data_IF_631449289552
#
_entry.id   IF_631449289552
#
_cell.length_a   1.000
_cell.length_b   1.000
_cell.length_c   1.000
_cell.angle_alpha   90.00
_cell.angle_beta   90.00
_cell.angle_gamma   90.00
#
_symmetry.space_group_name_H-M   'P 1'
#
loop_
_entity.id
_entity.type
_entity.pdbx_description
1 polymer ?
#
# COMPACT_ATOMS: atom_id res chain seq x y z
N UNK A 1 -28.93 -1.76 -10.76
CA UNK A 1 -29.26 -0.97 -11.50
C UNK A 1 -28.79 -1.10 -12.85
N UNK A 2 -26.97 -1.20 -13.30
CA UNK A 2 -26.94 -1.31 -14.70
C UNK A 2 -27.26 -2.67 -15.49
N UNK A 3 -27.41 -4.12 -14.43
CA UNK A 3 -27.20 -5.40 -15.04
C UNK A 3 -28.96 -5.39 -15.61
N UNK A 4 -29.87 -4.28 -14.59
CA UNK A 4 -31.11 -4.83 -15.01
C UNK A 4 -31.77 -3.86 -16.07
N UNK A 5 -31.09 -3.11 -15.99
CA UNK A 5 -31.12 -2.20 -17.69
C UNK A 5 -30.87 -2.85 -18.89
N UNK A 6 -29.74 -3.35 -18.73
CA UNK A 6 -29.22 -4.23 -19.62
C UNK A 6 -29.98 -5.73 -20.29
N UNK A 7 -30.66 -6.09 -19.01
CA UNK A 7 -31.37 -7.59 -18.94
C UNK A 7 -33.14 -6.94 -19.75
N UNK A 8 -33.76 -5.45 -19.38
CA UNK A 8 -34.60 -5.16 -20.29
C UNK A 8 -34.17 -4.82 -21.32
N UNK A 9 -33.21 -4.06 -21.85
CA UNK A 9 -32.77 -4.11 -22.85
C UNK A 9 -32.99 -4.63 -24.04
N UNK A 10 -31.93 -5.70 -23.53
CA UNK A 10 -31.70 -7.28 -24.45
C UNK A 10 -33.01 -7.96 -24.26
N UNK A 11 -34.06 -7.80 -23.80
CA UNK A 11 -35.54 -9.02 -24.09
C UNK A 11 -35.16 -10.15 -23.09
N UNK A 12 -34.46 -10.27 -22.44
CA UNK A 12 -33.45 -11.83 -21.63
C UNK A 12 -34.21 -11.44 -20.25
N UNK A 13 -35.19 -10.77 -19.81
CA UNK A 13 -35.64 -11.11 -18.25
C UNK A 13 -36.50 -10.60 -17.36
N UNK A 14 -37.29 -10.64 -16.88
CA UNK A 14 -38.62 -10.49 -15.78
C UNK A 14 -37.19 -9.61 -14.62
N UNK A 15 -36.42 -9.35 -14.31
CA UNK A 15 -35.38 -8.58 -13.44
C UNK A 15 -35.90 -7.53 -12.99
N UNK A 16 -36.44 -6.98 -11.54
CA UNK A 16 -36.36 -6.25 -11.01
C UNK A 16 -35.34 -5.41 -10.34
N UNK A 17 -35.08 -4.35 -10.15
CA UNK A 17 -34.34 -3.58 -9.14
C UNK A 17 -35.20 -3.53 -8.03
N UNK A 18 -34.85 -4.19 -7.27
CA UNK A 18 -35.45 -4.33 -5.92
C UNK A 18 -34.52 -3.43 -4.40
N UNK A 19 -33.73 -2.11 -5.12
CA UNK A 19 -33.21 -1.37 -4.38
C UNK A 19 -32.13 -0.79 -4.68
N UNK A 20 -31.30 -0.07 -3.88
CA UNK A 20 -29.70 0.59 -3.64
C UNK A 20 -29.37 0.43 -2.72
N UNK A 21 -28.14 -0.77 -2.00
CA UNK A 21 -27.64 -0.14 -0.88
C UNK A 21 -27.42 0.84 -0.83
N UNK A 22 -28.56 1.59 0.73
CA UNK A 22 -28.54 2.82 1.32
C UNK A 22 -27.25 2.73 2.24
N UNK A 23 -26.32 2.07 2.45
CA UNK A 23 -25.70 2.33 3.26
C UNK A 23 -24.73 3.15 2.85
N UNK A 24 -24.33 4.25 3.67
CA UNK A 24 -23.80 5.26 3.52
C UNK A 24 -22.31 5.77 4.98
N UNK A 25 -21.24 5.81 4.57
CA UNK A 25 -19.65 5.96 5.56
C UNK A 25 -19.83 7.61 5.01
N UNK A 26 -20.10 8.30 5.84
CA UNK A 26 -19.83 10.06 6.01
C UNK A 26 -18.98 10.50 6.40
N UNK A 27 -18.08 11.07 6.26
CA UNK A 27 -16.70 11.81 7.29
C UNK A 27 -17.57 13.31 7.52
N UNK A 28 -18.87 13.73 8.40
CA UNK A 28 -18.92 14.90 8.74
C UNK A 28 -17.97 15.74 9.58
N UNK A 29 -17.47 16.77 9.20
CA UNK A 29 -16.79 17.68 10.25
C UNK A 29 -15.79 17.11 10.97
N UNK A 30 -14.79 16.05 10.63
CA UNK A 30 -14.10 15.63 10.89
C UNK A 30 -14.43 14.15 12.21
N UNK A 31 -15.82 13.77 12.14
CA UNK A 31 -16.21 12.71 12.74
C UNK A 31 -16.88 11.92 11.93
N UNK A 32 -16.12 10.52 12.13
CA UNK A 32 -16.54 9.14 11.37
C UNK A 32 -18.22 9.31 11.35
N UNK A 33 -19.06 9.05 10.24
CA UNK A 33 -20.32 8.43 11.03
C UNK A 33 -20.57 7.44 9.72
N UNK A 34 -21.12 6.05 10.09
CA UNK A 34 -21.60 5.33 9.17
C UNK A 34 -22.82 4.64 9.98
N UNK A 35 -23.94 4.62 8.56
CA UNK A 35 -25.23 3.64 9.12
C UNK A 35 -25.27 2.69 8.19
N UNK A 36 -25.58 1.35 8.62
CA UNK A 36 -26.07 0.11 7.40
C UNK A 36 -27.35 -0.08 8.27
N UNK A 37 -28.09 -0.93 6.46
CA UNK A 37 -29.20 -1.50 7.17
C UNK A 37 -30.65 -0.86 7.96
N UNK A 38 -31.15 -1.70 8.75
CA UNK A 38 -32.27 -1.54 9.59
C UNK A 38 -31.47 -0.80 11.30
N UNK A 39 -30.67 0.58 10.65
CA UNK A 39 -29.90 0.91 11.66
C UNK A 39 -31.29 1.56 13.11
N UNK A 40 -32.24 1.50 12.89
CA UNK A 40 -33.37 2.37 14.05
C UNK A 40 -33.53 0.71 14.40
N UNK A 41 -33.58 -0.13 13.43
CA UNK A 41 -34.40 -1.41 14.57
C UNK A 41 -35.97 -1.40 14.21
N UNK A 42 -36.36 -1.03 12.95
CA UNK A 42 -37.70 -0.80 12.53
C UNK A 42 -38.59 -2.58 12.34
N UNK A 43 -37.17 -3.56 12.16
CA UNK A 43 -37.58 -4.94 12.10
C UNK A 43 -38.83 -5.37 13.55
N UNK A 44 -39.68 -5.87 13.35
CA UNK A 44 -40.50 -6.54 14.78
C UNK A 44 -39.31 -7.43 15.32
N UNK A 45 -39.56 -7.05 16.55
CA UNK A 45 -38.51 -8.10 17.73
C UNK A 45 -37.22 -8.14 17.77
N UNK A 46 -36.58 -7.14 16.07
CA UNK A 46 -34.90 -7.47 16.07
C UNK A 46 -34.42 -6.71 17.79
N UNK A 47 -33.01 -7.19 18.04
CA UNK A 47 -32.36 -6.60 19.61
C UNK A 47 -31.27 -5.96 18.92
N UNK A 48 -31.56 -4.83 19.93
CA UNK A 48 -30.25 -3.77 19.23
C UNK A 48 -29.14 -3.93 20.82
N UNK A 49 -27.79 -3.85 20.19
CA UNK A 49 -26.79 -3.28 21.40
C UNK A 49 -26.52 -2.14 21.19
N UNK A 50 -25.96 -1.52 22.48
CA UNK A 50 -25.25 -0.13 21.88
C UNK A 50 -24.35 0.18 23.28
N UNK A 51 -23.08 0.74 22.54
CA UNK A 51 -21.69 0.89 22.97
C UNK A 51 -21.37 2.32 23.13
N UNK A 52 -21.29 2.95 23.99
CA UNK A 52 -21.14 4.56 24.09
C UNK A 52 -20.06 5.02 25.35
N UNK A 53 -19.10 5.60 24.95
CA UNK A 53 -17.45 6.36 24.96
C UNK A 53 -17.72 7.61 24.81
N UNK A 54 -18.18 8.36 26.18
CA UNK A 54 -18.16 9.62 26.77
C UNK A 54 -16.96 10.52 26.06
N UNK A 55 -15.39 9.75 26.72
CA UNK A 55 -14.68 10.26 26.39
C UNK A 55 -13.96 10.31 25.37
N UNK A 56 -14.11 9.05 24.53
CA UNK A 56 -13.59 8.95 23.39
C UNK A 56 -14.35 9.81 22.25
N UNK A 57 -15.59 9.97 22.59
CA UNK A 57 -17.09 10.50 21.52
C UNK A 57 -17.85 9.45 20.76
N UNK A 58 -17.39 8.59 20.99
CA UNK A 58 -17.65 7.43 20.26
C UNK A 58 -19.23 6.54 20.42
N UNK A 59 -20.12 6.35 20.07
CA UNK A 59 -21.16 5.45 19.70
C UNK A 59 -21.65 4.79 18.90
N UNK A 60 -21.53 3.65 19.03
CA UNK A 60 -21.93 2.72 17.96
C UNK A 60 -23.22 1.71 18.76
N UNK A 61 -24.13 1.20 17.49
CA UNK A 61 -25.18 0.60 18.05
C UNK A 61 -25.24 -0.41 16.42
N UNK A 62 -25.64 -1.61 17.33
CA UNK A 62 -25.44 -2.94 16.31
C UNK A 62 -27.52 -3.45 16.73
N UNK A 63 -28.04 -3.64 15.31
CA UNK A 63 -29.18 -4.26 15.50
C UNK A 63 -29.29 -5.47 14.92
N UNK A 64 -29.74 -6.52 15.27
CA UNK A 64 -29.68 -7.95 14.67
C UNK A 64 -30.83 -8.92 15.29
N UNK A 65 -31.53 -9.61 14.35
CA UNK A 65 -32.80 -10.43 14.54
C UNK A 65 -33.00 -11.21 15.74
N UNK A 66 -34.28 -10.92 16.21
CA UNK A 66 -34.78 -12.16 17.32
C UNK A 66 -33.64 -13.21 17.86
N UNK A 67 -33.43 -14.08 16.72
CA UNK A 67 -32.80 -15.40 16.77
C UNK A 67 -31.51 -15.10 16.53
N UNK A 68 -30.71 -13.71 16.74
CA UNK A 68 -29.51 -13.03 16.74
C UNK A 68 -28.51 -13.96 15.51
N UNK A 69 -29.32 -14.22 14.56
CA UNK A 69 -28.25 -15.45 13.33
C UNK A 69 -28.37 -14.10 11.72
N UNK A 70 -28.61 -13.52 12.53
CA UNK A 70 -28.53 -11.86 11.48
C UNK A 70 -28.63 -10.55 11.56
N UNK A 71 -27.04 -10.33 10.89
CA UNK A 71 -27.32 -8.55 11.57
C UNK A 71 -28.50 -7.77 10.59
N UNK A 72 -29.19 -6.88 11.00
CA UNK A 72 -29.74 -5.79 10.70
C UNK A 72 -29.47 -4.59 10.17
N UNK A 73 -28.78 -4.08 10.93
CA UNK A 73 -28.00 -2.56 10.60
C UNK A 73 -27.16 -2.56 11.95
N UNK A 74 -26.57 -1.12 11.64
CA UNK A 74 -25.42 -0.42 12.65
C UNK A 74 -25.70 1.16 12.68
N UNK A 75 -25.05 1.28 13.46
CA UNK A 75 -24.92 3.39 13.69
C UNK A 75 -23.90 2.98 14.55
N UNK A 76 -22.58 3.72 13.60
CA UNK A 76 -21.50 3.54 13.95
C UNK A 76 -20.89 5.67 13.92
N UNK A 77 -20.19 6.33 15.24
CA UNK A 77 -20.08 7.61 15.37
C UNK A 77 -19.11 7.43 16.29
N UNK A 78 -17.85 8.46 15.23
CA UNK A 78 -17.15 8.59 15.97
C UNK A 78 -15.76 7.62 15.85
N UNK A 79 -16.22 6.06 15.95
CA UNK A 79 -15.34 5.25 15.37
C UNK A 79 -16.11 4.40 14.65
N UNK A 80 -15.57 4.33 12.87
CA UNK A 80 -16.89 3.60 11.93
C UNK A 80 -15.64 2.42 11.48
N UNK A 81 -14.16 1.63 12.20
CA UNK A 81 -13.34 0.60 11.81
C UNK A 81 -14.38 -0.43 11.43
N UNK A 82 -15.48 -0.92 12.68
CA UNK A 82 -16.73 -2.42 12.23
C UNK A 82 -17.45 -1.75 10.97
N UNK A 83 -17.35 -0.95 10.23
CA UNK A 83 -18.15 -0.45 9.65
C UNK A 83 -17.65 -1.85 8.20
N UNK A 84 -16.75 -1.85 7.50
CA UNK A 84 -16.54 -2.90 6.37
C UNK A 84 -16.90 -4.22 6.89
N UNK A 85 -16.64 -4.97 8.09
CA UNK A 85 -17.08 -5.93 9.05
C UNK A 85 -18.73 -6.11 8.92
N UNK A 86 -19.69 -5.08 9.89
CA UNK A 86 -20.85 -5.27 9.65
C UNK A 86 -21.53 -4.92 8.55
N UNK A 87 -21.37 -3.97 7.87
CA UNK A 87 -21.58 -3.78 6.61
C UNK A 87 -21.63 -5.65 5.81
N UNK A 88 -20.81 -6.21 5.23
CA UNK A 88 -20.53 -7.29 4.79
C UNK A 88 -21.35 -8.74 5.71
N UNK A 89 -21.44 -8.40 7.26
CA UNK A 89 -22.24 -9.35 7.35
C UNK A 89 -23.93 -9.18 7.79
N UNK A 90 -24.25 -7.72 6.75
CA UNK A 90 -25.68 -7.67 6.83
C UNK A 90 -26.01 -7.74 5.63
N UNK A 91 -25.03 -7.64 4.38
CA UNK A 91 -25.51 -7.66 2.62
C UNK A 91 -24.97 -9.43 2.69
N UNK A 92 -24.24 -10.18 3.25
CA UNK A 92 -24.13 -11.12 3.15
C UNK A 92 -24.60 -12.45 3.92
N UNK A 93 -25.54 -12.02 5.08
CA UNK A 93 -26.33 -12.82 5.95
C UNK A 93 -25.79 -13.46 6.75
N UNK A 94 -24.10 -13.09 7.04
CA UNK A 94 -23.42 -14.12 7.88
C UNK A 94 -23.32 -13.94 9.32
N UNK A 95 -23.96 -14.59 9.71
CA UNK A 95 -24.27 -15.19 11.43
C UNK A 95 -23.34 -14.26 12.09
N UNK A 96 -23.53 -13.65 12.73
CA UNK A 96 -22.99 -12.89 14.02
C UNK A 96 -22.26 -14.08 15.50
N UNK A 97 -21.50 -13.30 16.04
CA UNK A 97 -20.78 -14.32 16.78
C UNK A 97 -22.16 -14.97 17.88
N UNK A 98 -21.83 -16.01 18.74
CA UNK A 98 -22.60 -16.27 19.53
C UNK A 98 -23.10 -14.84 20.85
N UNK A 99 -22.18 -14.21 21.23
CA UNK A 99 -22.48 -12.82 21.47
C UNK A 99 -22.47 -11.65 20.78
N UNK A 100 -23.25 -11.22 19.69
CA UNK A 100 -23.03 -10.13 18.78
C UNK A 100 -22.88 -8.99 19.36
N UNK A 101 -22.94 -8.44 20.93
CA UNK A 101 -22.26 -7.37 21.58
C UNK A 101 -20.99 -7.24 21.01
N UNK A 102 -19.66 -8.20 21.30
CA UNK A 102 -18.81 -8.37 20.55
C UNK A 102 -18.64 -7.83 19.50
N UNK A 103 -19.06 -7.40 18.16
CA UNK A 103 -18.82 -7.00 16.90
C UNK A 103 -18.72 -5.01 17.67
N UNK A 104 -19.06 -4.79 18.11
CA UNK A 104 -19.22 -3.34 18.88
C UNK A 104 -18.65 -2.93 19.90
N UNK A 105 -17.68 -3.89 20.55
CA UNK A 105 -17.16 -3.67 22.20
C UNK A 105 -15.76 -3.31 21.45
N UNK A 106 -15.10 -2.68 22.37
CA UNK A 106 -13.54 -2.70 22.31
C UNK A 106 -12.79 -3.15 22.28
N UNK A 107 -11.85 -3.39 21.58
CA UNK A 107 -10.72 -4.92 22.26
C UNK A 107 -9.78 -4.79 23.35
N UNK A 108 -9.61 -5.25 24.02
CA UNK A 108 -8.46 -5.56 25.21
C UNK A 108 -7.30 -6.07 24.30
N UNK A 109 -6.10 -5.43 24.85
CA UNK A 109 -4.95 -5.72 24.17
C UNK A 109 -4.33 -7.11 24.26
N UNK A 110 -4.39 -7.67 22.80
CA UNK A 110 -3.90 -8.63 22.76
C UNK A 110 -4.37 -10.09 21.94
N UNK A 111 -6.28 -9.84 21.91
CA UNK A 111 -6.90 -10.78 20.97
C UNK A 111 -6.53 -9.90 19.56
N UNK A 112 -5.87 -10.25 18.40
CA UNK A 112 -5.89 -10.09 17.13
C UNK A 112 -8.00 -9.42 16.88
N UNK A 113 -7.79 -8.78 15.27
CA UNK A 113 -9.02 -8.37 14.94
C UNK A 113 -8.81 -9.48 14.19
N UNK A 114 -10.46 -10.31 14.19
CA UNK A 114 -10.71 -10.90 13.30
C UNK A 114 -10.83 -10.28 11.92
N UNK A 115 -9.64 -9.78 11.17
CA UNK A 115 -9.88 -9.47 10.04
C UNK A 115 -10.04 -10.41 9.01
N UNK A 116 -10.89 -10.75 8.46
CA UNK A 116 -11.81 -12.26 7.82
C UNK A 116 -10.49 -12.42 6.77
N UNK A 117 -9.82 -13.57 6.90
CA UNK A 117 -8.90 -13.66 5.80
C UNK A 117 -9.70 -14.09 4.71
N UNK A 118 -8.93 -14.52 3.80
CA UNK A 118 -9.03 -14.63 2.19
C UNK A 118 -10.13 -15.65 2.06
N UNK A 119 -9.94 -16.92 3.11
CA UNK A 119 -11.08 -17.84 3.53
C UNK A 119 -12.25 -17.50 3.96
N UNK A 120 -12.40 -16.77 4.70
CA UNK A 120 -13.30 -15.85 5.24
C UNK A 120 -14.78 -15.49 4.52
N UNK A 121 -13.98 -14.59 3.32
CA UNK A 121 -14.68 -13.93 2.43
C UNK A 121 -16.08 -14.53 1.98
N UNK A 122 -17.06 -14.05 1.93
CA UNK A 122 -18.63 -15.10 0.73
C UNK A 122 -17.86 -14.83 -0.76
N UNK A 123 -18.66 -15.80 -1.09
CA UNK A 123 -18.25 -15.66 -3.06
C UNK A 123 -18.73 -14.73 -3.01
N UNK A 124 -19.91 -13.80 -2.91
CA UNK A 124 -20.47 -12.58 -3.56
C UNK A 124 -19.63 -11.41 -2.99
N UNK A 125 -18.36 -11.08 -2.49
CA UNK A 125 -17.85 -10.17 -1.87
C UNK A 125 -16.95 -9.82 -3.14
N UNK A 126 -16.75 -8.26 -3.29
CA UNK A 126 -16.36 -7.93 -4.29
C UNK A 126 -15.13 -7.41 -4.10
N UNK A 127 -14.34 -8.08 -5.26
CA UNK A 127 -12.64 -7.97 -4.89
C UNK A 127 -11.95 -7.07 -6.24
N UNK A 128 -12.41 -7.11 -7.47
CA UNK A 128 -12.28 -6.05 -8.28
C UNK A 128 -13.50 -4.54 -8.33
N UNK A 129 -13.49 -3.71 -8.28
CA UNK A 129 -14.58 -2.31 -8.28
C UNK A 129 -14.51 -2.16 -9.80
N UNK A 130 -13.59 -2.05 -10.57
CA UNK A 130 -13.34 -1.63 -11.92
C UNK A 130 -14.05 -2.41 -13.09
N UNK A 131 -14.11 -3.48 -12.36
CA UNK A 131 -14.63 -4.52 -13.51
C UNK A 131 -16.12 -5.51 -12.51
N UNK A 132 -16.50 -5.06 -11.42
CA UNK A 132 -17.36 -5.58 -10.79
C UNK A 132 -17.14 -6.90 -10.38
N UNK A 133 -15.79 -7.45 -10.27
CA UNK A 133 -15.65 -8.99 -10.43
C UNK A 133 -15.82 -9.15 -8.54
N UNK A 134 -16.40 -10.56 -8.19
CA UNK A 134 -16.79 -11.14 -6.56
C UNK A 134 -15.49 -11.85 -6.41
N UNK A 135 -15.61 -12.43 -5.37
CA UNK A 135 -14.12 -13.73 -5.33
C UNK A 135 -15.29 -15.17 -5.61
N UNK A 136 -16.48 -15.24 -5.86
CA UNK A 136 -16.94 -16.26 -6.35
C UNK A 136 -16.68 -16.02 -8.14
N UNK A 137 -16.59 -15.13 -8.68
CA UNK A 137 -16.24 -15.05 -9.77
C UNK A 137 -14.88 -15.88 -9.93
N UNK A 138 -13.94 -15.31 -9.52
CA UNK A 138 -12.40 -15.75 -9.25
C UNK A 138 -12.36 -17.41 -8.87
N UNK A 139 -13.31 -17.76 -7.66
CA UNK A 139 -13.49 -18.99 -7.68
C UNK A 139 -13.85 -19.98 -8.86
N UNK A 140 -15.24 -19.57 -9.49
CA UNK A 140 -15.72 -20.25 -10.53
C UNK A 140 -14.36 -19.94 -11.56
N UNK A 141 -13.93 -18.78 -11.80
CA UNK A 141 -12.64 -19.20 -13.19
C UNK A 141 -11.52 -20.19 -12.61
N UNK A 142 -11.18 -20.27 -11.62
CA UNK A 142 -10.41 -21.47 -10.76
C UNK A 142 -11.23 -22.95 -11.18
N UNK A 143 -11.97 -22.84 -10.79
CA UNK A 143 -12.70 -23.98 -10.79
C UNK A 143 -12.91 -24.49 -12.56
N UNK A 144 -12.80 -23.55 -13.46
CA UNK A 144 -13.12 -23.96 -14.56
C UNK A 144 -11.88 -23.54 -15.15
N UNK A 145 -10.64 -24.02 -13.96
CA UNK A 145 -9.25 -24.72 -15.26
C UNK A 145 -8.29 -23.44 -15.08
N UNK A 146 -8.34 -22.37 -14.74
CA UNK A 146 -7.46 -20.84 -14.65
C UNK A 146 -6.42 -21.30 -13.22
N UNK A 147 -5.30 -21.67 -13.93
CA UNK A 147 -4.11 -22.15 -12.56
C UNK A 147 -3.16 -21.32 -12.26
N UNK A 148 -3.38 -20.26 -13.27
CA UNK A 148 -2.07 -18.86 -13.06
C UNK A 148 -2.91 -17.14 -13.16
N UNK A 149 -2.29 -16.59 -12.91
CA UNK A 149 -3.27 -14.91 -12.58
C UNK A 149 -3.27 -14.46 -14.05
N UNK A 150 -2.44 -14.69 -15.12
CA UNK A 150 -2.49 -14.37 -16.67
C UNK A 150 -3.86 -14.97 -16.83
N UNK A 151 -4.26 -16.12 -16.86
CA UNK A 151 -5.43 -16.59 -17.02
C UNK A 151 -6.40 -16.32 -16.32
N UNK A 152 -6.52 -16.16 -14.92
CA UNK A 152 -7.69 -15.62 -14.38
C UNK A 152 -7.87 -14.06 -14.46
N UNK A 153 -6.78 -13.47 -14.94
CA UNK A 153 -6.68 -11.89 -15.70
C UNK A 153 -7.83 -11.95 -16.91
N UNK A 154 -7.45 -12.77 -17.65
CA UNK A 154 -7.84 -12.49 -19.48
C UNK A 154 -9.67 -13.52 -18.73
N UNK A 155 -9.57 -14.19 -18.19
CA UNK A 155 -11.25 -14.47 -17.91
C UNK A 155 -11.63 -13.16 -17.33
N UNK A 156 -11.22 -12.84 -16.05
CA UNK A 156 -12.28 -12.40 -15.35
C UNK A 156 -11.97 -10.58 -15.21
N UNK A 157 -11.08 -10.20 -15.79
CA UNK A 157 -10.29 -8.70 -15.91
C UNK A 157 -10.16 -7.85 -14.65
N UNK A 158 -10.04 -8.76 -13.48
CA UNK A 158 -9.60 -8.94 -12.76
C UNK A 158 -8.07 -8.23 -12.65
N UNK A 159 -7.74 -7.00 -12.29
CA UNK A 159 -6.21 -6.37 -11.98
C UNK A 159 -6.00 -6.16 -12.93
N UNK A 160 -6.48 -5.80 -14.10
CA UNK A 160 -6.07 -5.29 -15.58
C UNK A 160 -6.65 -4.33 -15.57
N UNK A 161 -7.12 -3.36 -14.98
CA UNK A 161 -7.65 -1.96 -15.17
C UNK A 161 -6.53 -0.81 -14.24
N UNK A 162 -6.75 -0.64 -12.79
CA UNK A 162 -5.95 0.24 -12.38
C UNK A 162 -5.22 -0.97 -11.47
N UNK A 163 -5.02 -2.06 -11.68
CA UNK A 163 -3.90 -2.89 -10.60
C UNK A 163 -4.34 -3.09 -9.76
N UNK A 164 -5.38 -2.48 -8.80
CA UNK A 164 -5.46 -2.19 -7.10
C UNK A 164 -5.97 -3.35 -6.65
N UNK A 165 -6.56 -4.40 -6.89
CA UNK A 165 -6.95 -5.52 -6.61
C UNK A 165 -5.95 -6.79 -6.90
N UNK A 166 -4.73 -6.78 -7.56
CA UNK A 166 -4.25 -7.57 -8.13
C UNK A 166 -3.28 -8.36 -7.47
N UNK A 167 -3.37 -8.17 -6.22
CA UNK A 167 -2.41 -8.83 -4.40
C UNK A 167 -3.61 -9.77 -4.23
N UNK A 168 -5.14 -9.19 -4.57
CA UNK A 168 -6.16 -9.72 -3.48
C UNK A 168 -7.04 -10.97 -3.99
N UNK A 169 -6.65 -10.46 -5.98
CA UNK A 169 -6.72 -11.67 -6.49
C UNK A 169 -5.84 -13.10 -6.63
N UNK A 170 -4.55 -12.21 -6.36
CA UNK A 170 -3.47 -13.29 -6.21
C UNK A 170 -3.69 -13.77 -5.33
N UNK A 171 -4.16 -13.41 -3.99
CA UNK A 171 -4.34 -14.57 -2.86
C UNK A 171 -5.88 -14.92 -2.92
N UNK A 172 -7.12 -15.02 -3.57
CA UNK A 172 -7.47 -15.95 -3.96
C UNK A 172 -7.36 -17.27 -4.40
N UNK A 173 -6.90 -16.74 -5.35
CA UNK A 173 -6.12 -17.56 -6.69
C UNK A 173 -5.13 -18.79 -6.13
N UNK A 174 -4.29 -18.14 -5.12
CA UNK A 174 -3.40 -19.39 -4.36
C UNK A 174 -4.29 -19.83 -3.32
N UNK A 175 -5.33 -19.75 -2.40
CA UNK A 175 -6.19 -20.04 -1.63
C UNK A 175 -6.38 -21.38 -2.46
N UNK A 176 -7.65 -20.79 -3.48
CA UNK A 176 -8.13 -22.32 -4.11
C UNK A 176 -7.76 -23.15 -4.70
N UNK A 177 -6.10 -22.96 -5.30
CA UNK A 177 -5.16 -23.68 -6.15
C UNK A 177 -4.83 -24.85 -4.67
N UNK A 178 -4.58 -24.13 -3.54
CA UNK A 178 -3.69 -25.28 -2.39
C UNK A 178 -5.35 -25.86 -2.11
N UNK A 179 -6.46 -25.59 -1.53
CA UNK A 179 -7.43 -26.16 -1.62
C UNK A 179 -8.29 -27.53 -2.67
N UNK A 180 -7.81 -27.53 -4.20
CA UNK A 180 -7.87 -27.97 -4.39
C UNK A 180 -6.81 -29.31 -4.75
N UNK A 181 -5.78 -28.82 -4.13
CA UNK A 181 -4.54 -29.86 -4.14
C UNK A 181 -3.29 -29.82 -4.67
N UNK A 182 -3.58 -28.33 -5.34
CA UNK A 182 -2.55 -28.08 -6.58
C UNK A 182 -1.43 -27.00 -5.84
N UNK A 183 -0.35 -27.73 -6.24
CA UNK A 183 0.69 -27.32 -5.96
C UNK A 183 1.19 -25.91 -6.36
N UNK A 184 1.16 -24.33 -5.87
CA UNK A 184 1.29 -23.35 -6.22
C UNK A 184 2.76 -22.99 -6.14
N UNK A 185 3.16 -23.24 -7.10
CA UNK A 185 4.82 -22.90 -7.59
C UNK A 185 4.83 -21.57 -7.46
N UNK A 186 5.76 -21.25 -6.83
CA UNK A 186 6.40 -19.59 -6.15
C UNK A 186 7.61 -19.61 -7.36
N UNK A 187 7.60 -20.06 -8.31
CA UNK A 187 8.34 -19.89 -9.77
C UNK A 187 8.12 -18.34 -9.66
N UNK A 188 9.09 -16.84 -10.52
CA UNK A 188 9.10 -15.79 -10.45
C UNK A 188 8.59 -16.11 -12.12
N UNK A 189 8.93 -16.91 -13.19
CA UNK A 189 8.62 -17.08 -14.15
C UNK A 189 9.07 -18.19 -15.43
N UNK A 190 8.88 -18.36 -16.33
CA UNK A 190 9.53 -19.72 -17.41
C UNK A 190 11.01 -20.10 -16.89
N UNK A 191 11.67 -18.53 -16.64
CA UNK A 191 12.87 -18.48 -17.01
C UNK A 191 14.06 -19.00 -15.45
N UNK A 192 12.85 -18.47 -14.41
CA UNK A 192 13.65 -19.10 -13.32
C UNK A 192 12.53 -19.75 -12.76
N UNK A 193 12.60 -21.04 -11.76
CA UNK A 193 11.77 -22.37 -11.27
C UNK A 193 12.11 -21.87 -9.95
N UNK A 194 12.29 -20.36 -9.14
CA UNK A 194 12.58 -20.09 -7.94
C UNK A 194 11.84 -19.22 -7.58
N UNK A 195 11.49 -19.09 -6.17
CA UNK A 195 10.85 -17.44 -5.79
C UNK A 195 11.92 -16.38 -5.43
N UNK A 196 11.33 -15.12 -5.27
CA UNK A 196 12.25 -14.12 -5.29
C UNK A 196 12.99 -14.59 -3.72
N UNK A 197 12.70 -14.66 -3.11
CA UNK A 197 13.29 -14.94 -1.49
C UNK A 197 14.30 -16.49 -2.13
N UNK A 198 14.33 -17.56 -2.69
CA UNK A 198 15.11 -18.44 -3.06
C UNK A 198 16.42 -17.66 -4.07
N UNK A 199 15.96 -17.06 -4.83
CA UNK A 199 16.51 -16.46 -5.86
C UNK A 199 17.53 -15.21 -4.83
N UNK A 200 17.17 -14.25 -3.99
CA UNK A 200 17.75 -13.33 -3.32
C UNK A 200 19.13 -14.61 -2.20
N UNK A 201 18.76 -15.55 -1.61
CA UNK A 201 19.77 -16.64 -1.00
C UNK A 201 21.07 -17.20 -2.28
N UNK A 202 20.32 -17.73 -3.14
CA UNK A 202 21.01 -18.24 -4.38
C UNK A 202 21.84 -17.08 -4.82
N UNK A 203 21.86 -15.35 -4.92
CA UNK A 203 22.30 -14.60 -5.50
C UNK A 203 23.33 -14.42 -4.16
N UNK A 204 23.16 -14.43 -3.37
CA UNK A 204 23.96 -14.18 -1.62
C UNK A 204 25.11 -15.48 -2.03
N UNK A 205 24.70 -16.40 -1.58
CA UNK A 205 25.07 -17.59 -1.83
C UNK A 205 26.50 -17.54 -2.80
N UNK A 206 26.18 -18.00 -3.83
CA UNK A 206 26.98 -17.58 -5.45
C UNK A 206 27.60 -16.68 -5.45
N UNK A 207 27.62 -15.35 -4.40
CA UNK A 207 28.20 -14.41 -4.99
C UNK A 207 27.98 -13.38 -6.17
N UNK A 208 26.89 -13.76 -7.07
CA UNK A 208 26.47 -13.47 -8.61
C UNK A 208 25.93 -11.85 -8.05
N UNK A 209 27.07 -11.17 -9.22
CA UNK A 209 26.65 -9.77 -9.40
C UNK A 209 26.29 -9.72 -10.63
N UNK A 210 25.77 -10.17 -11.51
CA UNK A 210 25.25 -9.62 -12.97
C UNK A 210 24.07 -10.75 -13.12
N UNK A 211 22.96 -10.25 -13.67
CA UNK A 211 21.96 -10.78 -14.36
C UNK A 211 22.50 -12.12 -15.56
N UNK A 212 23.62 -12.09 -16.31
CA UNK A 212 23.98 -13.37 -16.95
C UNK A 212 24.38 -14.36 -15.99
N UNK A 213 25.21 -13.93 -14.26
CA UNK A 213 25.95 -14.91 -14.51
C UNK A 213 24.24 -15.47 -13.16
N UNK A 214 23.31 -15.00 -12.80
CA UNK A 214 21.94 -15.30 -12.36
C UNK A 214 21.13 -16.24 -13.59
N UNK A 215 21.16 -16.02 -14.45
CA UNK A 215 20.15 -17.06 -15.59
C UNK A 215 21.36 -17.88 -15.93
N UNK A 216 22.44 -18.16 -15.89
CA UNK A 216 23.18 -19.35 -16.94
C UNK A 216 23.41 -20.23 -15.49
N UNK A 217 23.52 -19.65 -14.06
CA UNK A 217 23.34 -20.89 -13.07
C UNK A 217 22.05 -21.55 -12.85
N UNK A 218 21.05 -20.50 -12.31
CA UNK A 218 19.56 -20.46 -11.79
C UNK A 218 18.51 -20.61 -12.59
N UNK A 219 18.51 -20.45 -14.00
CA UNK A 219 17.58 -20.14 -14.88
C UNK A 219 17.95 -20.45 -16.23
N UNK A 220 16.95 -20.18 -17.38
CA UNK A 220 17.51 -20.60 -18.33
C UNK A 220 16.58 -19.09 -19.54
N UNK A 221 17.30 -18.98 -20.95
CA UNK A 221 16.69 -18.45 -21.49
C UNK A 221 17.56 -16.59 -21.27
N UNK A 222 16.98 -15.98 -22.39
CA UNK A 222 17.22 -14.41 -22.23
C UNK A 222 16.34 -13.66 -20.95
N UNK A 223 15.85 -14.02 -20.25
CA UNK A 223 14.49 -13.24 -19.51
C UNK A 223 13.87 -12.32 -19.64
N UNK A 224 12.79 -12.19 -19.18
CA UNK A 224 11.69 -11.17 -19.98
C UNK A 224 11.28 -9.99 -18.61
N UNK A 225 10.17 -9.41 -18.81
CA UNK A 225 10.06 -8.03 -18.07
C UNK A 225 9.51 -8.54 -16.49
N UNK A 226 9.51 -9.68 -16.62
CA UNK A 226 9.28 -10.17 -14.96
C UNK A 226 10.38 -10.25 -14.20
N UNK A 227 11.39 -11.31 -14.87
CA UNK A 227 12.48 -11.71 -14.17
C UNK A 227 13.42 -10.40 -13.91
N UNK A 228 14.14 -10.11 -15.29
CA UNK A 228 14.98 -9.14 -15.40
C UNK A 228 14.78 -7.84 -14.25
N UNK A 229 13.69 -7.04 -13.83
CA UNK A 229 13.61 -6.02 -12.59
C UNK A 229 13.58 -6.76 -11.43
N UNK A 230 12.85 -8.19 -11.24
CA UNK A 230 13.18 -8.87 -10.31
C UNK A 230 15.09 -9.18 -9.55
N UNK A 231 15.45 -9.37 -10.87
CA UNK A 231 16.91 -9.77 -10.58
C UNK A 231 18.02 -8.72 -10.27
N UNK A 232 17.68 -7.62 -11.14
CA UNK A 232 18.05 -6.24 -10.81
C UNK A 232 17.51 -5.50 -9.59
N UNK A 233 16.51 -5.78 -8.86
CA UNK A 233 16.21 -5.36 -7.76
C UNK A 233 16.88 -6.42 -6.68
N UNK A 234 17.11 -7.75 -6.70
CA UNK A 234 18.06 -8.33 -5.63
C UNK A 234 19.61 -7.82 -5.87
N UNK A 235 19.72 -7.97 -6.92
CA UNK A 235 21.23 -7.54 -7.02
C UNK A 235 21.43 -6.31 -6.69
N UNK A 236 21.06 -5.26 -7.03
CA UNK A 236 20.73 -4.37 -5.94
C UNK A 236 20.30 -3.93 -4.77
N UNK A 237 19.93 -4.89 -3.66
CA UNK A 237 19.68 -5.24 -2.63
C UNK A 237 20.52 -6.16 -2.04
N UNK A 238 21.55 -6.89 -2.62
CA UNK A 238 22.62 -6.97 -2.26
C UNK A 238 23.75 -6.93 -1.81
N UNK A 239 24.50 -6.38 -3.13
CA UNK A 239 25.52 -5.52 -3.47
C UNK A 239 25.57 -4.08 -3.48
N UNK A 240 24.35 -3.29 -3.25
CA UNK A 240 24.23 -1.89 -3.56
C UNK A 240 25.05 -1.17 -5.05
N UNK A 241 25.10 -1.81 -5.82
CA UNK A 241 26.16 -1.23 -7.14
C UNK A 241 25.39 -0.13 -7.58
N UNK A 242 25.71 0.68 -8.56
CA UNK A 242 25.28 1.70 -9.33
C UNK A 242 24.23 1.30 -10.05
N UNK A 243 22.60 1.38 -10.16
CA UNK A 243 21.74 1.13 -10.86
C UNK A 243 22.03 1.54 -12.83
N UNK A 244 22.69 2.39 -12.98
CA UNK A 244 22.58 2.52 -14.25
C UNK A 244 24.23 2.35 -14.98
N UNK A 245 25.15 1.47 -14.19
CA UNK A 245 26.06 0.51 -15.07
C UNK A 245 25.60 -0.40 -16.06
N UNK A 246 26.63 -0.63 -17.32
CA UNK A 246 26.59 -1.09 -18.04
C UNK A 246 25.99 -2.81 -17.84
N UNK A 247 25.94 -3.47 -17.02
CA UNK A 247 25.52 -4.54 -16.59
C UNK A 247 24.29 -4.45 -16.00
N UNK A 248 23.69 -3.61 -15.14
CA UNK A 248 22.20 -3.18 -14.72
C UNK A 248 21.30 -2.24 -15.04
N UNK A 249 21.37 -1.37 -16.01
CA UNK A 249 20.99 -0.38 -16.74
C UNK A 249 19.91 -1.13 -17.38
N UNK A 250 19.93 -2.11 -18.28
CA UNK A 250 18.95 -2.87 -18.72
C UNK A 250 17.88 -3.49 -18.10
N UNK A 251 18.32 -4.18 -16.84
CA UNK A 251 17.10 -4.69 -15.68
C UNK A 251 16.42 -3.44 -15.01
N UNK A 252 16.56 -2.56 -15.35
CA UNK A 252 15.96 -1.13 -15.08
C UNK A 252 14.86 -1.13 -15.88
N UNK A 253 13.13 -0.59 -14.67
CA UNK A 253 12.34 -0.21 -15.65
C UNK A 253 12.17 1.22 -16.02
N UNK A 254 11.85 1.67 -17.17
CA UNK A 254 11.65 3.10 -17.99
C UNK A 254 11.95 4.27 -16.71
N UNK A 255 11.28 4.19 -15.74
CA UNK A 255 10.91 5.47 -14.71
C UNK A 255 12.88 5.34 -13.86
N UNK A 256 13.13 4.45 -13.40
CA UNK A 256 14.46 4.02 -12.82
C UNK A 256 16.16 4.21 -13.70
N UNK A 257 15.78 3.55 -15.06
CA UNK A 257 16.83 4.28 -16.39
C UNK A 257 16.66 5.44 -16.47
N UNK A 258 15.91 6.47 -16.36
CA UNK A 258 16.04 7.91 -16.98
C UNK A 258 15.64 8.61 -15.65
N UNK A 259 15.77 8.31 -14.33
CA UNK A 259 15.91 8.74 -13.43
C UNK A 259 14.79 9.74 -13.64
N UNK A 260 13.77 9.57 -14.09
CA UNK A 260 12.01 10.15 -14.34
C UNK A 260 10.63 9.55 -14.51
N UNK A 261 9.92 10.42 -14.69
CA UNK A 261 8.56 9.45 -14.46
C UNK A 261 7.80 9.58 -15.97
N UNK A 262 7.94 8.91 -16.85
CA UNK A 262 7.03 8.78 -17.92
C UNK A 262 5.29 9.37 -17.71
N UNK A 263 4.98 10.38 -18.36
CA UNK A 263 3.94 10.05 -18.18
C UNK A 263 2.68 10.30 -19.66
N UNK A 264 1.69 10.34 -19.63
CA UNK A 264 1.16 9.88 -20.40
C UNK A 264 1.08 10.57 -21.94
N UNK A 265 1.76 11.74 -22.03
CA UNK A 265 2.03 12.49 -23.57
C UNK A 265 3.55 11.45 -23.89
N UNK A 266 4.32 11.15 -23.31
CA UNK A 266 5.83 10.48 -23.31
C UNK A 266 6.90 11.40 -22.56
N UNK A 267 6.24 12.56 -22.18
CA UNK A 267 7.16 13.45 -21.62
C UNK A 267 7.46 12.61 -20.00
N UNK A 268 8.40 13.70 -19.50
CA UNK A 268 9.22 13.30 -17.95
C UNK A 268 8.63 13.91 -17.02
N UNK A 269 8.28 13.36 -15.93
CA UNK A 269 8.94 14.47 -14.07
C UNK A 269 10.04 14.22 -13.41
N UNK A 270 10.28 14.91 -13.19
CA UNK A 270 11.48 14.99 -12.65
C UNK A 270 11.14 15.27 -10.71
N UNK A 271 11.57 14.74 -9.80
CA UNK A 271 11.65 15.18 -8.91
C UNK A 271 12.75 14.92 -7.52
N UNK A 272 13.35 16.00 -7.33
CA UNK A 272 14.75 16.46 -6.80
C UNK A 272 14.37 16.05 -5.43
N UNK A 273 15.36 15.24 -4.84
CA UNK A 273 15.29 14.58 -3.29
C UNK A 273 15.70 16.13 -2.31
N UNK A 274 14.82 16.29 -1.36
CA UNK A 274 14.97 17.36 -0.30
C UNK A 274 14.58 16.17 1.03
N UNK A 275 15.72 15.78 1.51
CA UNK A 275 15.58 15.55 2.96
C UNK A 275 15.18 15.52 4.08
N UNK A 276 14.04 15.40 4.40
CA UNK A 276 13.20 15.58 5.46
C UNK A 276 12.28 16.90 4.93
N UNK A 277 12.26 17.51 3.72
CA UNK A 277 11.58 18.43 3.47
C UNK A 277 12.32 20.08 3.52
N UNK A 278 13.11 19.83 3.90
CA UNK A 278 14.22 21.16 3.87
C UNK A 278 14.57 21.39 3.19
N UNK A 279 14.43 22.41 2.04
CA UNK A 279 14.62 23.23 1.23
C UNK A 279 15.40 25.02 1.60
N UNK A 280 16.31 25.46 1.13
CA UNK A 280 17.19 26.53 1.20
C UNK A 280 16.56 27.53 0.04
N UNK A 281 16.85 28.84 0.45
CA UNK A 281 15.65 29.79 -0.69
C UNK A 281 16.71 30.00 -1.79
N UNK A 282 18.22 29.75 -2.00
CA UNK A 282 19.36 29.44 -3.39
C UNK A 282 18.49 28.25 -3.84
N UNK A 283 18.44 26.81 -3.10
CA UNK A 283 17.72 26.03 -3.88
C UNK A 283 16.35 25.85 -4.53
N UNK A 284 15.68 26.38 -3.93
CA UNK A 284 14.24 26.82 -4.13
C UNK A 284 14.38 27.89 -5.27
N UNK A 285 15.02 28.67 -5.46
CA UNK A 285 15.47 29.56 -6.48
C UNK A 285 15.91 28.73 -7.81
N UNK A 286 16.69 28.00 -7.49
CA UNK A 286 17.24 26.90 -8.71
C UNK A 286 16.13 26.06 -9.40
N UNK A 287 15.17 25.43 -8.58
CA UNK A 287 14.15 24.74 -8.96
C UNK A 287 13.22 25.64 -9.54
N UNK A 288 12.83 26.67 -9.13
CA UNK A 288 11.91 27.70 -10.23
C UNK A 288 12.44 28.02 -11.77
N UNK A 289 14.55 28.61 -11.80
CA UNK A 289 15.18 28.87 -13.10
C UNK A 289 14.92 27.62 -13.81
N UNK A 290 15.12 26.37 -13.31
CA UNK A 290 14.99 25.20 -14.09
C UNK A 290 13.60 24.86 -14.58
N UNK A 291 12.40 25.07 -13.85
CA UNK A 291 11.08 25.26 -14.24
C UNK A 291 10.79 26.35 -14.91
N UNK A 292 11.02 27.48 -15.35
CA UNK A 292 10.94 28.64 -16.17
C UNK A 292 11.78 28.35 -17.36
N UNK A 293 12.99 27.79 -17.50
CA UNK A 293 13.76 27.54 -18.78
C UNK A 293 13.43 26.74 -19.27
N UNK A 294 12.49 25.10 -18.68
CA UNK A 294 12.55 24.43 -19.55
C UNK A 294 10.63 24.24 -19.59
N UNK A 295 10.30 25.38 -19.33
CA UNK A 295 8.96 25.45 -19.15
C UNK A 295 7.70 24.04 -18.13
N UNK A 296 8.51 24.04 -17.63
CA UNK A 296 8.00 22.55 -16.85
C UNK A 296 7.06 23.22 -15.63
N UNK A 297 5.68 22.14 -15.49
CA UNK A 297 4.74 22.45 -14.30
C UNK A 297 5.40 22.01 -13.18
N UNK A 298 5.31 23.08 -12.22
CA UNK A 298 5.56 22.37 -10.79
C UNK A 298 4.57 22.31 -9.71
N UNK A 299 4.78 21.08 -8.79
CA UNK A 299 3.78 20.97 -8.19
C UNK A 299 3.96 20.05 -6.41
N UNK A 300 3.66 20.56 -5.49
CA UNK A 300 4.25 20.17 -4.10
C UNK A 300 3.67 19.05 -3.91
N UNK A 301 4.27 17.91 -3.38
CA UNK A 301 3.75 16.77 -3.27
C UNK A 301 3.92 16.53 -2.19
N UNK A 302 3.12 15.62 -1.35
CA UNK A 302 2.64 15.09 0.38
C UNK A 302 3.88 14.74 0.80
N UNK A 303 5.05 14.83 -0.13
CA UNK A 303 6.28 13.88 0.68
C UNK A 303 7.72 15.13 0.59
N UNK A 304 6.55 16.27 0.37
CA UNK A 304 7.80 17.91 1.13
C UNK A 304 7.96 17.48 0.17
N UNK A 305 8.05 17.60 -1.40
CA UNK A 305 9.19 17.76 -2.29
C UNK A 305 8.29 18.49 -3.78
N UNK A 306 9.08 19.56 -4.53
CA UNK A 306 9.20 19.98 -5.72
C UNK A 306 9.12 18.94 -6.85
N UNK A 307 7.55 18.46 -7.52
CA UNK A 307 7.69 17.73 -8.44
C UNK A 307 7.70 18.66 -10.30
N UNK A 308 7.97 18.43 -11.07
CA UNK A 308 8.23 19.34 -12.23
C UNK A 308 8.34 18.30 -13.93
N UNK A 309 7.60 19.03 -14.58
CA UNK A 309 6.29 18.13 -15.10
C UNK A 309 6.67 18.80 -16.58
N UNK A 310 6.78 17.25 -17.75
CA UNK A 310 6.30 17.86 -19.13
C UNK A 310 7.93 17.92 -19.39
N UNK A 311 9.06 17.35 -19.08
CA UNK A 311 10.40 17.60 -19.15
C UNK A 311 10.45 16.43 -20.95
N UNK A 312 11.36 16.43 -21.72
CA UNK A 312 11.05 15.97 -22.88
C UNK A 312 12.84 14.89 -22.76
N UNK A 313 12.88 13.41 -22.84
CA UNK A 313 14.02 12.42 -22.73
C UNK A 313 15.25 13.38 -23.04
N UNK A 314 15.14 13.95 -24.05
CA UNK A 314 16.45 14.82 -24.43
C UNK A 314 17.39 15.72 -23.50
N UNK A 315 15.98 16.39 -22.77
CA UNK A 315 16.06 17.74 -22.01
C UNK A 315 16.89 17.20 -20.66
N UNK A 316 16.85 15.68 -20.22
CA UNK A 316 16.76 15.12 -18.78
C UNK A 316 18.32 15.58 -18.34
N UNK A 317 19.32 15.04 -19.40
CA UNK A 317 20.59 15.15 -18.75
C UNK A 317 21.17 16.69 -18.33
N UNK A 318 20.50 17.26 -19.34
CA UNK A 318 20.75 19.15 -19.05
C UNK A 318 20.19 19.70 -17.43
N UNK A 319 18.56 19.14 -16.92
CA UNK A 319 17.62 19.34 -15.89
C UNK A 319 18.67 18.47 -15.16
N UNK A 320 19.12 17.51 -15.37
CA UNK A 320 19.97 16.50 -13.95
C UNK A 320 21.10 17.37 -13.83
N UNK A 321 21.67 18.32 -14.82
CA UNK A 321 23.05 18.80 -14.58
C UNK A 321 22.90 19.85 -13.39
N UNK A 322 22.09 20.91 -14.01
CA UNK A 322 21.64 22.12 -12.99
C UNK A 322 21.40 21.92 -12.26
N UNK A 323 20.60 20.82 -11.44
CA UNK A 323 19.78 20.24 -10.27
C UNK A 323 20.97 19.58 -8.96
N UNK A 324 21.96 18.69 -10.16
CA UNK A 324 23.26 18.31 -8.82
C UNK A 324 24.48 19.47 -9.16
N UNK A 325 24.35 20.27 -9.84
CA UNK A 325 25.41 21.32 -9.56
C UNK A 325 24.76 22.21 -8.50
N UNK A 326 23.70 22.54 -8.29
CA UNK A 326 22.89 22.83 -7.16
C UNK A 326 22.95 22.61 -5.79
N UNK A 327 23.53 21.06 -5.65
CA UNK A 327 23.57 20.01 -5.06
C UNK A 327 22.06 19.53 -4.28
N UNK A 328 21.36 18.97 -5.61
CA UNK A 328 20.57 18.21 -5.82
C UNK A 328 20.74 16.76 -5.77
N UNK A 329 19.57 15.77 -5.58
CA UNK A 329 20.14 14.55 -5.86
C UNK A 329 18.66 13.81 -6.38
N UNK A 330 18.78 12.62 -7.37
CA UNK A 330 17.74 12.26 -7.95
C UNK A 330 16.98 11.98 -6.56
N UNK A 331 14.91 12.30 -6.22
CA UNK A 331 14.64 11.53 -4.97
C UNK A 331 13.99 10.42 -5.54
N UNK A 332 14.13 9.48 -6.46
CA UNK A 332 13.88 8.40 -6.85
C UNK A 332 12.25 7.85 -6.41
N UNK A 333 11.97 9.33 -6.62
CA UNK A 333 10.18 9.29 -6.84
C UNK A 333 9.23 7.87 -7.19
N UNK A 334 9.97 7.36 -8.28
CA UNK A 334 9.48 6.28 -8.90
C UNK A 334 9.83 4.67 -8.61
N UNK A 335 11.26 4.83 -8.41
CA UNK A 335 12.24 3.62 -7.86
C UNK A 335 11.04 2.97 -6.97
N UNK A 336 11.63 1.23 -7.02
CA UNK A 336 11.78 0.62 -5.88
C UNK A 336 12.49 0.81 -5.05
N UNK A 337 12.44 1.68 -3.75
CA UNK A 337 13.20 2.30 -3.47
C UNK A 337 12.97 3.34 -2.04
N UNK A 338 13.62 3.46 -0.96
CA UNK A 338 13.18 4.65 -0.38
C UNK A 338 12.70 5.50 -1.04
N UNK A 339 11.20 5.78 -0.78
CA UNK A 339 11.08 7.25 -1.92
C UNK A 339 10.99 8.85 -1.05
N UNK A 340 10.77 8.87 0.22
CA UNK A 340 10.43 9.91 1.43
C UNK A 340 10.44 9.80 2.47
N UNK A 341 11.12 10.73 3.73
CA UNK A 341 11.02 10.64 4.87
C UNK A 341 10.28 11.95 5.24
N UNK A 342 9.14 11.63 5.45
CA UNK A 342 8.08 13.17 5.89
C UNK A 342 8.66 13.94 6.86
N UNK A 343 9.11 14.75 7.66
CA UNK A 343 8.99 15.24 8.87
C UNK A 343 7.84 16.21 9.09
N UNK A 344 7.86 16.60 10.44
CA UNK A 344 6.97 17.77 10.82
C UNK A 344 8.22 18.88 11.42
N UNK A 345 8.03 19.95 11.55
CA UNK A 345 9.27 21.00 12.20
C UNK A 345 9.48 20.69 13.43
N UNK A 346 9.37 19.71 14.35
CA UNK A 346 9.44 19.50 15.55
C UNK A 346 9.53 20.35 16.52
N UNK A 347 10.63 20.03 17.52
CA UNK A 347 10.90 20.98 18.15
C UNK A 347 11.90 22.35 18.29
N UNK A 348 12.46 22.25 16.75
CA UNK A 348 13.05 23.10 16.66
C UNK A 348 12.45 24.22 16.16
N UNK A 349 10.97 24.36 15.68
CA UNK A 349 9.85 25.97 15.57
C UNK A 349 8.39 24.94 16.37
N UNK A 350 8.10 23.87 16.30
CA UNK A 350 6.24 24.00 17.16
C UNK A 350 7.05 24.07 18.07
N UNK A 351 5.57 24.83 19.28
CA UNK A 351 5.74 24.81 20.42
C UNK A 351 5.29 23.51 20.99
N UNK A 352 4.92 22.60 20.38
CA UNK A 352 4.29 21.16 20.64
C UNK A 352 5.42 20.10 20.59
N UNK A 353 6.50 20.45 19.94
CA UNK A 353 7.90 19.85 19.61
C UNK A 353 8.23 19.30 20.78
N UNK A 354 8.28 17.90 20.67
CA UNK A 354 9.09 16.94 22.17
C UNK A 354 10.37 16.57 21.59
N UNK A 355 10.67 16.16 20.34
CA UNK A 355 11.67 16.34 19.61
C UNK A 355 12.20 16.47 18.35
N UNK A 356 13.15 16.18 18.04
CA UNK A 356 13.80 16.94 17.18
C UNK A 356 13.59 16.17 15.92
N UNK A 357 12.00 16.04 15.49
CA UNK A 357 12.11 15.10 14.44
C UNK A 357 12.37 15.82 12.69
N UNK A 358 13.17 16.79 12.71
CA UNK A 358 13.86 17.48 11.25
C UNK A 358 14.55 16.58 10.86
N UNK A 359 15.68 16.87 12.63
CA UNK A 359 17.47 16.57 11.59
C UNK A 359 17.09 14.62 12.16
N UNK A 360 16.40 13.97 12.75
CA UNK A 360 15.94 12.68 12.38
C UNK A 360 15.24 12.10 11.25
N UNK A 361 14.76 12.93 10.98
CA UNK A 361 14.03 12.42 9.43
C UNK A 361 15.36 12.47 8.46
N UNK A 362 16.35 13.74 8.75
CA UNK A 362 17.44 14.22 7.75
C UNK A 362 18.32 12.82 7.99
N UNK A 363 18.47 12.68 9.08
CA UNK A 363 19.72 11.36 9.58
C UNK A 363 18.98 9.76 8.36
N UNK A 364 17.56 9.55 9.22
CA UNK A 364 17.11 8.30 8.42
C UNK A 364 17.05 8.70 7.24
N UNK A 365 16.73 9.58 6.14
CA UNK A 365 16.54 9.57 4.86
C UNK A 365 17.95 9.33 4.59
N UNK A 366 19.13 9.99 5.01
CA UNK A 366 20.65 9.56 4.39
C UNK A 366 21.05 8.44 4.55
N UNK A 367 20.56 8.05 5.81
CA UNK A 367 20.86 6.47 5.68
C UNK A 367 20.42 5.45 4.57
N UNK A 368 19.20 5.76 4.41
CA UNK A 368 18.28 4.93 3.79
C UNK A 368 18.44 5.29 2.27
N UNK A 369 18.91 6.17 1.44
CA UNK A 369 18.64 6.81 0.39
C UNK A 369 19.11 5.67 -0.34
N UNK A 370 18.58 5.17 -1.47
CA UNK A 370 18.78 4.17 -2.64
C UNK A 370 19.02 2.57 -1.95
N UNK A 371 18.41 2.88 -1.07
CA UNK A 371 18.16 1.37 -0.83
C UNK A 371 17.05 0.98 -1.52
N UNK A 372 17.40 -0.42 -2.72
CA UNK A 372 16.34 -0.74 -3.12
C UNK A 372 15.42 -2.15 -2.60
N UNK A 373 14.15 -2.02 -2.58
CA UNK A 373 13.17 -3.30 -2.05
C UNK A 373 12.62 -3.86 -3.09
N UNK A 374 11.82 -4.54 -2.74
CA UNK A 374 10.90 -5.39 -3.36
C UNK A 374 9.93 -4.24 -3.93
N UNK A 375 9.40 -3.33 -3.07
CA UNK A 375 8.49 -2.70 -3.51
C UNK A 375 9.04 -1.25 -2.97
N UNK A 376 8.08 -0.03 -2.96
CA UNK A 376 8.68 1.17 -2.24
C UNK A 376 8.29 1.78 -0.97
N UNK A 377 9.35 2.12 -0.56
CA UNK A 377 8.84 2.26 1.38
C UNK A 377 8.85 4.31 1.36
N UNK A 378 8.17 4.53 2.03
CA UNK A 378 8.02 5.79 2.67
C UNK A 378 7.73 5.57 4.01
N UNK A 379 8.86 6.37 4.58
CA UNK A 379 8.98 7.16 6.05
C UNK A 379 8.46 8.35 6.29
N UNK A 380 8.40 8.07 8.01
CA UNK A 380 8.33 9.78 8.58
C UNK A 380 8.49 9.94 9.96
N UNK A 381 8.70 11.19 10.33
CA UNK A 381 8.93 11.13 11.97
C UNK A 381 7.86 12.25 12.32
N UNK A 382 7.27 11.90 12.95
CA UNK A 382 6.64 13.18 13.72
C UNK A 382 7.01 13.24 15.48
N UNK A 383 7.79 14.75 15.33
CA UNK A 383 8.35 15.29 16.67
C UNK A 383 7.15 15.37 17.92
N UNK A 384 5.84 15.24 17.75
CA UNK A 384 4.95 14.66 18.68
C UNK A 384 3.84 13.51 18.33
N UNK A 385 3.03 13.45 19.22
CA UNK A 385 1.74 12.46 18.89
C UNK A 385 0.87 13.28 18.53
N UNK A 386 0.85 14.39 17.63
CA UNK A 386 0.23 15.55 17.21
C UNK A 386 0.08 14.35 15.78
N UNK A 387 0.92 13.99 15.77
CA UNK A 387 1.42 12.90 14.27
C UNK A 387 1.34 14.10 12.79
N UNK A 388 1.82 15.17 12.66
CA UNK A 388 1.95 16.10 11.68
C UNK A 388 2.14 15.49 10.45
N UNK A 389 3.56 14.65 10.87
CA UNK A 389 4.02 13.83 9.48
C UNK A 389 3.34 12.95 8.56
N UNK A 390 2.31 12.18 9.52
CA UNK A 390 1.35 11.26 9.27
C UNK A 390 2.46 9.59 9.28
N UNK A 391 3.33 9.62 9.66
CA UNK A 391 3.80 8.46 10.64
C UNK A 391 3.28 7.10 10.36
N UNK A 392 1.76 7.37 11.10
CA UNK A 392 0.90 5.64 11.17
C UNK A 392 0.87 5.42 9.49
N UNK A 393 0.07 6.42 8.58
CA UNK A 393 -0.08 5.34 7.66
C UNK A 393 1.32 5.36 6.72
N UNK A 394 2.74 5.41 6.95
CA UNK A 394 3.89 4.71 6.31
C UNK A 394 4.31 3.75 6.89
N UNK A 395 5.24 2.60 6.14
CA UNK A 395 5.36 1.75 6.05
C UNK A 395 6.62 2.01 7.01
N UNK A 396 7.56 2.90 7.46
CA UNK A 396 7.96 3.33 8.59
C UNK A 396 7.36 4.19 9.29
N UNK A 397 6.77 4.39 10.65
CA UNK A 397 6.69 5.49 11.32
C UNK A 397 7.24 6.02 12.69
N UNK A 398 8.12 7.02 13.33
CA UNK A 398 8.82 7.48 14.35
C UNK A 398 7.90 8.64 14.43
N UNK A 399 7.23 9.00 15.87
CA UNK A 399 6.72 9.53 16.86
C UNK A 399 7.46 9.99 18.43
N UNK A 400 7.94 11.00 18.61
CA UNK A 400 8.60 11.70 19.79
C UNK A 400 7.50 10.77 20.61
N UNK A 401 8.12 11.01 21.92
CA UNK A 401 7.58 10.76 23.31
C UNK A 401 8.43 11.75 24.20
N UNK A 402 7.97 12.13 25.48
CA UNK A 402 8.89 12.25 26.74
C UNK A 402 10.38 11.28 26.99
N UNK A 403 10.10 10.01 26.55
CA UNK A 403 10.68 8.84 26.44
C UNK A 403 11.90 8.71 25.04
N UNK A 404 11.52 9.15 24.65
CA UNK A 404 11.92 8.37 23.31
C UNK A 404 11.22 8.41 22.16
N UNK A 405 11.38 7.25 21.29
CA UNK A 405 10.88 7.22 19.74
C UNK A 405 10.03 5.71 20.17
N UNK A 406 8.68 6.53 19.85
CA UNK A 406 7.73 5.29 19.03
C UNK A 406 8.20 4.41 17.77
N UNK A 407 8.10 3.50 17.19
CA UNK A 407 8.18 3.00 16.27
C UNK A 407 7.34 1.92 15.71
N UNK A 408 6.59 2.34 14.29
CA UNK A 408 5.43 2.08 14.00
C UNK A 408 5.86 1.58 12.73
N UNK A 409 5.70 0.05 12.09
CA UNK A 409 5.40 -0.36 10.94
C UNK A 409 4.59 -1.02 10.32
N UNK A 410 4.73 -1.24 8.51
CA UNK A 410 3.62 -1.28 8.09
C UNK A 410 2.45 -1.34 7.73
N UNK A 411 2.65 -0.06 7.58
CA UNK A 411 1.60 1.66 7.35
C UNK A 411 1.80 1.66 5.70
N UNK A 412 0.24 1.93 5.63
CA UNK A 412 0.47 2.39 4.06
C UNK A 412 -0.67 3.51 3.83
N UNK A 413 -0.33 4.47 3.10
CA UNK A 413 -1.25 5.63 2.70
C UNK A 413 -1.50 5.76 1.29
N UNK A 414 -1.67 4.56 1.06
CA UNK A 414 -2.01 4.43 -0.86
C UNK A 414 -3.58 3.65 -0.75
N UNK A 415 -3.79 2.70 -1.61
CA UNK A 415 -5.10 2.27 -2.49
C UNK A 415 -5.98 1.67 -1.67
N UNK A 416 -5.10 0.86 -0.53
CA UNK A 416 -5.11 0.02 0.60
C UNK A 416 -4.94 0.70 2.01
N UNK A 417 -5.38 1.71 2.41
CA UNK A 417 -4.98 2.66 3.05
C UNK A 417 -5.12 1.63 4.82
N UNK A 418 -3.82 1.59 5.49
CA UNK A 418 -3.46 0.91 6.53
C UNK A 418 -2.93 1.65 7.85
N UNK A 419 -3.13 1.58 8.55
CA UNK A 419 -2.51 1.95 10.22
C UNK A 419 -1.35 0.87 10.58
N UNK A 420 -0.06 1.65 10.44
CA UNK A 420 1.31 0.88 11.02
C UNK A 420 0.57 0.28 12.61
N UNK A 421 1.20 -1.08 12.79
CA UNK A 421 1.56 -1.38 13.80
C UNK A 421 2.00 -0.31 15.06
N UNK A 422 1.99 -0.70 16.15
CA UNK A 422 3.24 -0.01 17.02
C UNK A 422 4.29 -1.46 17.26
N UNK A 423 5.28 -1.16 16.82
CA UNK A 423 6.36 -2.08 16.90
C UNK A 423 7.27 -2.25 18.09
N UNK A 424 7.97 -1.32 18.81
CA UNK A 424 8.27 -0.75 19.91
C UNK A 424 8.40 0.97 20.08
N UNK A 425 8.77 1.05 21.47
CA UNK A 425 8.10 2.19 22.34
C UNK A 425 9.60 2.87 23.10
N UNK A 426 9.62 4.05 23.59
CA UNK A 426 11.34 4.82 24.26
C UNK A 426 11.94 4.48 24.20
N UNK A 427 12.38 4.13 22.45
CA UNK A 427 13.93 3.83 21.82
C UNK A 427 14.43 5.26 21.88
N UNK A 428 16.01 4.96 22.39
CA UNK A 428 16.95 5.74 22.01
C UNK A 428 16.90 6.23 20.68
N UNK A 429 17.86 6.87 20.03
CA UNK A 429 18.30 7.21 18.52
C UNK A 429 18.90 6.26 18.14
N UNK A 430 20.17 5.60 18.48
CA UNK A 430 20.75 4.21 18.02
C UNK A 430 19.97 3.10 18.11
N UNK A 431 19.12 2.65 19.05
CA UNK A 431 18.26 1.23 18.97
C UNK A 431 17.10 1.77 18.18
N UNK A 432 16.52 2.60 18.15
CA UNK A 432 15.71 3.26 16.83
C UNK A 432 15.64 2.62 15.43
N UNK A 433 17.23 3.43 14.64
CA UNK A 433 17.96 2.81 13.34
C UNK A 433 18.27 1.41 13.58
N UNK A 434 18.51 1.03 14.50
CA UNK A 434 19.20 -0.36 14.54
C UNK A 434 18.18 -1.85 14.56
N UNK A 435 16.96 -1.24 14.66
CA UNK A 435 15.09 -1.58 14.55
C UNK A 435 14.97 -1.55 13.39
N UNK A 436 14.91 -0.40 13.09
CA UNK A 436 14.62 -0.09 11.50
C UNK A 436 15.48 -0.92 10.39
N UNK A 437 17.04 -0.80 10.34
CA UNK A 437 17.68 -2.14 10.03
C UNK A 437 17.36 -3.16 10.05
N UNK A 438 16.71 -4.10 11.13
CA UNK A 438 16.21 -5.37 11.29
C UNK A 438 15.02 -5.55 10.55
N UNK A 439 13.78 -4.62 10.77
CA UNK A 439 12.80 -4.67 10.04
C UNK A 439 12.95 -4.30 7.97
N UNK A 440 14.40 -4.00 7.61
CA UNK A 440 14.17 -3.54 6.65
C UNK A 440 14.67 -4.79 5.65
N UNK A 441 16.04 -5.13 6.31
CA UNK A 441 16.43 -6.56 6.02
C UNK A 441 15.98 -7.80 6.38
N UNK A 442 14.79 -7.85 7.01
CA UNK A 442 14.04 -8.93 7.11
C UNK A 442 13.26 -8.60 5.52
N UNK A 443 12.60 -7.59 5.57
CA UNK A 443 11.49 -7.42 4.56
C UNK A 443 12.10 -7.57 3.07
N UNK A 444 13.29 -6.77 3.18
CA UNK A 444 14.15 -7.05 1.28
C UNK A 444 14.50 -8.56 1.49
N UNK A 445 14.80 -9.19 2.70
CA UNK A 445 14.92 -10.61 1.79
C UNK A 445 13.79 -11.60 1.69
N UNK A 446 12.53 -11.36 2.28
CA UNK A 446 11.78 -12.28 2.82
C UNK A 446 10.35 -11.96 1.60
N UNK A 447 10.27 -10.85 1.41
CA UNK A 447 9.05 -10.17 0.98
C UNK A 447 9.23 -10.62 -0.67
N UNK A 448 8.07 -10.83 -1.38
CA UNK A 448 7.69 -11.78 -2.60
C UNK A 448 7.90 -10.23 -3.51
N UNK A 449 7.85 -10.41 -4.98
CA UNK A 449 7.42 -9.59 -6.26
C UNK A 449 6.46 -8.67 -5.99
N UNK A 450 6.86 -7.37 -5.53
CA UNK A 450 6.26 -6.07 -5.77
C UNK A 450 5.23 -6.24 -4.26
N UNK A 451 5.26 -7.82 -3.32
CA UNK A 451 5.02 -7.48 -2.44
C UNK A 451 5.48 -6.09 -1.30
N UNK A 452 4.12 -5.11 -0.70
CA UNK A 452 4.41 -4.27 -0.27
C UNK A 452 4.46 -4.65 0.99
#
# INVERSE_FOLDING_TARGET
>A
MGQVAVDHLTGNGNSQFTGADMSTKLKLMGVDVASIGDAHGNTKGSLSYQFIDQEKQVYKKLVVSKTKKRVLGAVLVGDADDYGTLLQMMLNDIVPPANPAELILPHSDGSASAGMGVAALPETAQICSCFNVSKGDLVGAVAGGCQDIASLKAQTNAGTGCGGCAQLVKQVLDHELTQLGVEVKKDICEHFPHSRQELYHLVRVGELKTFSQVIEKHGRGMGCDLCKPTIGSILASCWNDYILKNDHAPLQDTNDYFLGNMQKDGTYSIVPRVPGGEITPERLIVIGEVAKDFNLYTKITGGQRIDLFGAQVNQLPSIWKRLVDAGFETGHAYGKSLRTVKSCVGSTWCRYGVLDSTSMAIAIENRYRGVRSPHKIKMAVSGCTRECAEAQSKDVGVIATEKGWNLYVGGNGGMKPRHADLFATELDDETLVKYIDRFLMFYIRTADRLQR
#
